data_IF_875895645627
#
_entry.id   IF_875895645627
#
_cell.length_a   1.000
_cell.length_b   1.000
_cell.length_c   1.000
_cell.angle_alpha   90.00
_cell.angle_beta   90.00
_cell.angle_gamma   90.00
#
_symmetry.space_group_name_H-M   'P 1'
#
loop_
_entity.id
_entity.type
_entity.pdbx_description
1 polymer ?
#
# COMPACT_ATOMS: atom_id res chain seq x y z
N UNK A 1 22.52 -5.67 -14.98
CA UNK A 1 21.13 -6.17 -13.57
C UNK A 1 20.38 -4.88 -13.62
N UNK A 2 18.91 -5.29 -13.79
CA UNK A 2 17.97 -4.04 -13.92
C UNK A 2 17.65 -4.04 -12.58
N UNK A 3 17.87 -2.91 -11.83
CA UNK A 3 17.25 -2.83 -11.00
C UNK A 3 15.55 -2.16 -11.08
N UNK A 4 14.57 -3.23 -10.47
CA UNK A 4 13.49 -2.34 -10.56
C UNK A 4 13.15 -0.96 -10.19
N UNK A 5 12.58 -0.41 -11.13
CA UNK A 5 12.13 0.98 -10.67
C UNK A 5 11.51 1.38 -9.88
N UNK A 6 11.64 2.57 -9.03
CA UNK A 6 10.47 2.83 -7.51
C UNK A 6 8.97 3.18 -8.49
N UNK A 7 7.89 2.31 -9.33
CA UNK A 7 7.08 2.58 -9.57
C UNK A 7 5.86 2.22 -8.49
N UNK A 8 4.71 3.86 -8.52
CA UNK A 8 3.53 3.15 -7.86
C UNK A 8 3.25 2.17 -8.21
N UNK A 9 2.46 1.35 -6.98
CA UNK A 9 1.53 0.16 -7.20
C UNK A 9 0.35 0.29 -7.21
N UNK A 10 0.06 1.09 -6.21
CA UNK A 10 -1.68 1.59 -5.94
C UNK A 10 -1.76 3.16 -7.16
N UNK A 11 -2.78 2.96 -7.43
CA UNK A 11 -3.69 4.29 -8.47
C UNK A 11 -3.55 5.91 -7.61
N UNK A 12 -3.17 6.54 -8.35
CA UNK A 12 -2.88 7.87 -7.61
C UNK A 12 -5.08 8.69 -6.47
N UNK A 13 -5.49 8.08 -7.03
CA UNK A 13 -7.03 8.02 -6.60
C UNK A 13 -7.34 6.87 -5.44
N UNK A 14 -6.59 5.69 -5.50
CA UNK A 14 -7.01 4.75 -4.46
C UNK A 14 -6.86 5.47 -2.66
N UNK A 15 -7.88 4.58 -1.82
CA UNK A 15 -7.32 5.67 -0.81
C UNK A 15 -6.44 4.61 -0.09
N UNK A 16 -5.49 3.35 -0.80
CA UNK A 16 -4.64 3.10 -0.30
C UNK A 16 -2.95 4.04 -0.43
N UNK A 17 -2.78 4.52 0.63
CA UNK A 17 -1.84 4.91 0.89
C UNK A 17 -0.17 4.37 0.48
N UNK A 18 0.55 4.51 -0.57
CA UNK A 18 1.43 3.75 -0.99
C UNK A 18 2.98 4.39 -0.75
N UNK A 19 3.89 3.74 -0.22
CA UNK A 19 5.03 4.63 0.12
C UNK A 19 6.32 3.71 -0.25
N UNK A 20 5.98 3.95 -2.19
CA UNK A 20 6.68 2.78 -3.00
C UNK A 20 8.10 3.56 -3.64
N UNK A 21 8.60 4.86 -2.71
CA UNK A 21 10.21 5.20 -2.96
C UNK A 21 11.14 4.96 -1.46
N UNK A 22 10.25 3.71 -0.53
CA UNK A 22 10.65 3.29 0.64
C UNK A 22 11.12 4.35 1.56
N UNK A 23 9.71 5.11 1.72
CA UNK A 23 9.42 6.51 2.91
C UNK A 23 9.26 5.75 4.38
N UNK A 24 9.66 5.12 4.65
CA UNK A 24 9.78 4.34 5.55
C UNK A 24 9.13 5.06 6.94
N UNK A 25 10.03 5.88 7.24
CA UNK A 25 9.77 6.83 8.62
C UNK A 25 8.37 7.16 8.11
N UNK A 26 7.73 7.95 7.24
CA UNK A 26 6.42 8.45 7.22
C UNK A 26 5.48 7.31 7.35
N UNK A 27 5.51 6.21 6.51
CA UNK A 27 4.78 5.17 6.81
C UNK A 27 5.01 4.51 8.13
N UNK A 28 5.69 4.35 9.07
CA UNK A 28 6.29 4.12 10.46
C UNK A 28 5.16 4.86 11.39
N UNK A 29 5.15 6.60 10.87
CA UNK A 29 5.04 7.22 11.57
C UNK A 29 3.22 7.69 11.56
N UNK A 30 2.44 7.23 10.44
CA UNK A 30 1.22 7.20 9.96
C UNK A 30 0.78 5.98 10.81
N UNK A 31 1.25 4.63 10.40
CA UNK A 31 0.69 3.12 11.42
C UNK A 31 0.76 3.60 12.88
N UNK A 32 2.11 3.84 13.50
CA UNK A 32 1.55 4.21 14.96
C UNK A 32 0.74 5.78 14.96
N UNK A 33 0.09 6.07 14.07
CA UNK A 33 -1.00 7.18 14.65
C UNK A 33 -2.49 6.48 14.96
N UNK A 34 -2.37 5.09 14.43
CA UNK A 34 -3.77 4.52 14.39
C UNK A 34 -3.58 3.47 15.00
N UNK A 35 -4.96 3.15 15.88
CA UNK A 35 -4.98 2.05 16.92
C UNK A 35 -4.70 0.46 15.84
N UNK A 36 -5.50 0.82 14.74
CA UNK A 36 -5.65 -0.36 14.15
C UNK A 36 -5.12 -0.02 13.02
N UNK A 37 -4.25 -0.16 11.91
CA UNK A 37 -3.65 -0.50 10.49
C UNK A 37 -3.52 -1.58 9.63
N UNK A 38 -4.05 -1.61 8.50
CA UNK A 38 -4.01 -2.42 7.46
C UNK A 38 -2.49 -2.30 6.59
N UNK A 39 -1.05 -3.24 6.85
CA UNK A 39 -0.23 -3.00 6.08
C UNK A 39 0.00 -4.33 5.09
N UNK A 40 0.23 -3.12 3.51
CA UNK A 40 0.49 -4.56 2.61
C UNK A 40 2.29 -4.04 2.74
N UNK A 41 3.09 -4.97 2.81
CA UNK A 41 4.94 -5.33 2.14
C UNK A 41 5.08 -5.92 0.90
N UNK A 42 4.71 -5.11 -0.28
CA UNK A 42 4.34 -5.92 -1.46
C UNK A 42 6.30 -5.49 -2.68
N UNK A 43 6.38 -6.32 -3.44
CA UNK A 43 7.13 -5.81 -4.78
C UNK A 43 6.27 -5.98 -6.20
N UNK A 44 6.44 -4.66 -7.13
CA UNK A 44 5.68 -4.41 -8.16
C UNK A 44 5.73 -5.30 -9.06
N UNK A 45 6.53 -6.05 -9.37
CA UNK A 45 6.92 -7.39 -10.02
C UNK A 45 5.98 -8.58 -9.47
N UNK A 46 6.67 -8.93 -8.25
CA UNK A 46 5.28 -10.02 -7.58
C UNK A 46 4.12 -10.16 -8.11
N UNK A 47 3.87 -11.59 -8.40
CA UNK A 47 2.57 -12.31 -8.97
C UNK A 47 1.47 -11.81 -7.53
N UNK A 48 1.57 -12.44 -6.42
CA UNK A 48 0.69 -12.77 -5.74
C UNK A 48 0.59 -10.99 -5.23
N UNK A 49 1.73 -9.93 -4.94
CA UNK A 49 1.20 -9.05 -4.63
C UNK A 49 -0.02 -8.45 -6.18
N UNK A 50 0.36 -8.56 -7.09
CA UNK A 50 -0.34 -8.37 -8.00
C UNK A 50 -1.92 -8.38 -7.97
N UNK A 51 -2.08 -9.82 -7.89
CA UNK A 51 -3.31 -10.67 -7.62
C UNK A 51 -3.97 -10.41 -6.41
N UNK A 52 -3.34 -9.80 -4.97
CA UNK A 52 -3.54 -9.13 -3.98
C UNK A 52 -4.33 -7.90 -4.00
N UNK A 53 -3.38 -6.95 -5.11
CA UNK A 53 -3.74 -5.79 -5.25
C UNK A 53 -5.20 -5.10 -5.02
N UNK A 54 -6.24 -5.74 -5.53
CA UNK A 54 -7.37 -5.52 -6.07
C UNK A 54 -8.41 -5.69 -4.50
N UNK A 55 -8.00 -6.76 -4.20
CA UNK A 55 -8.97 -7.11 -2.69
C UNK A 55 -8.36 -6.11 -1.48
N UNK A 56 -6.69 -5.81 -1.71
CA UNK A 56 -6.59 -4.73 -0.48
C UNK A 56 -7.26 -3.45 -0.83
N UNK A 57 -7.41 -2.81 -2.20
CA UNK A 57 -8.27 -1.63 -2.45
C UNK A 57 -9.77 -1.99 -1.81
N UNK A 58 -10.54 -2.88 -1.78
CA UNK A 58 -11.68 -3.07 -1.25
C UNK A 58 -11.45 -3.10 -0.17
N UNK A 59 -11.02 -3.07 1.06
CA UNK A 59 -10.74 -3.87 2.05
C UNK A 59 -10.55 -2.25 3.02
N UNK A 60 -9.71 -1.08 2.06
CA UNK A 60 -9.35 0.27 2.17
C UNK A 60 -11.21 0.82 2.10
N UNK A 61 -12.05 0.62 0.58
CA UNK A 61 -13.15 0.93 1.07
C UNK A 61 -14.05 0.64 1.89
N UNK A 62 -14.16 -0.46 2.32
CA UNK A 62 -15.19 -0.80 3.68
C UNK A 62 -14.15 -0.38 4.78
N UNK A 63 -13.12 -0.04 5.01
CA UNK A 63 -12.67 0.34 6.51
C UNK A 63 -12.82 2.16 6.11
N UNK A 64 -12.72 2.53 5.01
CA UNK A 64 -13.16 3.62 5.18
C UNK A 64 -14.78 4.43 5.18
N UNK A 65 -15.38 2.89 5.32
CA UNK A 65 -16.94 3.49 5.67
C UNK A 65 -17.50 3.24 6.46
N UNK A 66 -16.64 2.51 7.60
CA UNK A 66 -16.38 2.42 9.02
C UNK A 66 -15.88 3.17 10.02
N UNK A 67 -15.36 4.55 9.66
CA UNK A 67 -15.05 5.36 10.59
C UNK A 67 -15.25 6.85 10.23
#
# INVERSE_FOLDING_TARGET
SKVPQAVRFFNRNSLVKDWYKGELVDALSAINSQDVSFVMYYAPWDAESQYVKGEFEKAANIMSDRV
#
